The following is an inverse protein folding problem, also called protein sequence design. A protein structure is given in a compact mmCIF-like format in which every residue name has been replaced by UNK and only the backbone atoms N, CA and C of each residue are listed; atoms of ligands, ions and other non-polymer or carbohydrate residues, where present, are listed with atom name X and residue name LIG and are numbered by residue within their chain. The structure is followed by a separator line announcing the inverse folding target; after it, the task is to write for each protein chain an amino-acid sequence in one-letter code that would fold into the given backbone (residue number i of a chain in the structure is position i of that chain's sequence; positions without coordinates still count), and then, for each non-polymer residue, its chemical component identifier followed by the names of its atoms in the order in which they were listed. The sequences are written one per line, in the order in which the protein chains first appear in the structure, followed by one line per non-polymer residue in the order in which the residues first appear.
data_IF_212526232908
#
_entry.id   IF_212526232908
#
_cell.length_a   1.000
_cell.length_b   1.000
_cell.length_c   1.000
_cell.angle_alpha   90.00
_cell.angle_beta   90.00
_cell.angle_gamma   90.00
#
_symmetry.space_group_name_H-M   'P 1'
#
loop_
_entity.id
_entity.type
_entity.pdbx_description
1 polymer ?
#
# COMPACT_ATOMS: atom_id res chain seq x y z
N UNK A 1 25.21 17.11 -18.92
CA UNK A 1 24.01 16.97 -17.88
C UNK A 1 23.31 18.08 -18.65
N UNK A 2 21.51 18.44 -18.60
CA UNK A 2 21.04 19.13 -18.82
C UNK A 2 21.00 20.63 -18.17
N UNK A 3 20.83 20.44 -17.06
CA UNK A 3 20.88 21.36 -15.92
C UNK A 3 21.58 20.77 -14.35
N UNK A 4 22.29 21.96 -13.68
CA UNK A 4 22.41 21.59 -12.49
C UNK A 4 21.35 21.13 -11.30
N UNK A 5 20.70 22.46 -11.84
CA UNK A 5 19.14 22.00 -10.53
C UNK A 5 18.13 21.39 -11.26
N UNK A 6 18.26 20.67 -12.12
CA UNK A 6 17.18 19.78 -13.06
C UNK A 6 16.35 18.91 -11.52
N UNK A 7 15.63 18.75 -11.28
CA UNK A 7 14.70 17.91 -10.53
C UNK A 7 14.74 16.33 -10.89
N UNK A 8 15.46 15.41 -10.21
CA UNK A 8 15.30 13.97 -10.30
C UNK A 8 14.99 13.49 -8.96
N UNK A 9 14.35 12.06 -9.58
CA UNK A 9 13.83 11.03 -8.53
C UNK A 9 15.14 9.71 -8.93
N UNK A 10 15.22 9.27 -7.22
CA UNK A 10 16.21 8.48 -7.57
C UNK A 10 15.52 6.91 -7.78
N UNK A 11 15.57 6.01 -8.65
CA UNK A 11 14.62 4.82 -8.83
C UNK A 11 15.01 3.99 -9.59
N UNK A 12 14.03 3.30 -9.72
CA UNK A 12 14.28 1.54 -11.18
C UNK A 12 13.46 0.37 -10.60
N UNK A 13 13.23 -0.27 -11.48
CA UNK A 13 13.10 -1.98 -11.36
C UNK A 13 13.84 -2.44 -11.12
N UNK A 14 14.02 -2.83 -9.55
CA UNK A 14 15.43 -3.99 -9.83
C UNK A 14 15.04 -5.61 -9.76
N UNK A 15 15.30 -6.21 -10.53
CA UNK A 15 15.03 -7.52 -10.69
C UNK A 15 15.33 -8.33 -10.43
N UNK A 16 15.19 -9.90 -9.92
CA UNK A 16 15.82 -11.02 -9.93
C UNK A 16 15.66 -11.81 -11.71
N UNK A 17 16.74 -12.63 -12.17
CA UNK A 17 15.73 -13.01 -13.77
C UNK A 17 16.10 -14.44 -13.52
N UNK A 18 14.99 -14.84 -13.47
CA UNK A 18 14.75 -16.27 -13.55
C UNK A 18 15.66 -17.06 -14.41
N UNK A 19 16.48 -17.87 -13.47
CA UNK A 19 17.49 -18.73 -14.40
C UNK A 19 17.22 -19.79 -15.54
N UNK A 20 15.99 -20.23 -15.68
CA UNK A 20 15.60 -21.30 -16.63
C UNK A 20 14.61 -20.59 -17.71
N UNK A 21 14.00 -19.69 -17.49
CA UNK A 21 12.85 -19.10 -18.64
C UNK A 21 13.63 -17.01 -19.05
N UNK A 22 14.59 -16.64 -18.26
CA UNK A 22 15.32 -15.50 -18.81
C UNK A 22 13.74 -14.47 -18.40
N UNK A 23 13.30 -14.52 -17.98
CA UNK A 23 12.20 -13.36 -17.50
C UNK A 23 12.42 -13.09 -15.89
N UNK A 24 12.63 -11.77 -15.88
CA UNK A 24 12.52 -10.39 -15.08
C UNK A 24 11.42 -11.07 -13.63
N UNK A 25 11.42 -11.64 -12.55
CA UNK A 25 11.03 -11.51 -11.24
C UNK A 25 10.82 -10.41 -10.35
N UNK A 26 10.05 -9.43 -10.74
CA UNK A 26 9.77 -7.74 -10.07
C UNK A 26 9.52 -8.06 -8.64
N UNK A 27 8.56 -8.89 -8.38
CA UNK A 27 7.84 -9.51 -7.49
C UNK A 27 8.33 -10.68 -5.96
N UNK A 28 9.46 -11.25 -6.86
CA UNK A 28 10.11 -11.90 -6.32
C UNK A 28 10.75 -11.22 -4.66
N UNK A 29 10.25 -12.26 -3.61
CA UNK A 29 11.27 -11.23 -2.23
C UNK A 29 12.58 -10.91 -2.58
N UNK A 30 13.09 -11.28 -3.18
CA UNK A 30 14.48 -10.94 -3.34
C UNK A 30 14.78 -9.58 -3.88
N UNK A 31 14.32 -9.03 -5.17
CA UNK A 31 13.87 -8.40 -5.50
C UNK A 31 13.45 -7.25 -4.50
N UNK A 32 12.17 -7.27 -4.40
CA UNK A 32 11.55 -6.40 -3.23
C UNK A 32 12.53 -6.27 -2.04
N UNK A 33 13.52 -7.12 -1.60
CA UNK A 33 14.49 -6.62 -0.56
C UNK A 33 15.57 -5.62 -1.11
N UNK A 34 15.92 -6.01 -2.83
CA UNK A 34 17.08 -4.92 -3.15
C UNK A 34 15.65 -3.20 -3.55
N UNK A 35 14.77 -3.27 -3.87
CA UNK A 35 13.88 -2.28 -3.96
C UNK A 35 13.91 -1.18 -2.38
N UNK A 36 13.29 -2.33 -1.35
CA UNK A 36 13.78 -1.80 0.18
C UNK A 36 15.34 -1.06 -0.19
N UNK A 37 15.99 -1.70 -0.51
CA UNK A 37 17.62 -1.22 -0.31
C UNK A 37 17.43 0.08 -1.44
N UNK A 38 16.94 0.35 -1.83
CA UNK A 38 17.05 1.60 -3.13
C UNK A 38 16.21 2.62 -2.24
N UNK A 39 15.40 1.83 -1.41
CA UNK A 39 14.61 3.14 -0.71
C UNK A 39 15.35 4.18 0.78
N UNK A 40 16.38 3.60 1.11
CA UNK A 40 17.27 3.65 2.13
C UNK A 40 18.30 4.45 1.08
N UNK A 41 18.83 4.01 0.14
CA UNK A 41 20.22 4.63 -0.83
C UNK A 41 19.17 6.07 -1.26
N UNK A 42 18.05 6.15 -1.77
CA UNK A 42 17.47 7.58 -1.59
C UNK A 42 17.41 8.46 -0.75
N UNK A 43 17.18 8.13 0.54
CA UNK A 43 17.34 8.70 1.39
C UNK A 43 18.77 9.52 2.13
N UNK A 44 19.88 8.15 1.85
CA UNK A 44 21.04 8.61 2.42
C UNK A 44 21.69 9.73 1.08
N UNK A 45 20.89 9.50 -0.48
CA UNK A 45 20.87 10.70 -1.42
C UNK A 45 20.65 11.82 -1.22
N UNK A 46 19.14 12.16 -0.54
CA UNK A 46 18.14 13.34 -0.03
C UNK A 46 17.66 13.68 -1.39
N UNK A 47 17.31 12.15 -1.90
CA UNK A 47 16.39 12.04 -3.35
C UNK A 47 15.47 11.49 -3.06
N UNK A 48 13.92 12.05 -4.17
CA UNK A 48 12.62 11.70 -3.54
C UNK A 48 13.24 9.97 -4.30
N UNK A 49 12.36 8.97 -3.51
CA UNK A 49 12.20 7.56 -4.34
C UNK A 49 11.59 7.04 -5.46
N UNK A 50 11.65 6.30 -6.18
CA UNK A 50 10.87 5.57 -6.89
C UNK A 50 10.91 4.21 -7.19
N UNK A 51 10.12 3.39 -6.99
CA UNK A 51 10.11 1.80 -7.03
C UNK A 51 9.07 1.64 -8.26
N UNK A 52 9.14 0.27 -8.80
CA UNK A 52 8.09 -0.75 -9.05
C UNK A 52 7.87 -1.39 -8.25
N UNK A 53 6.20 -1.38 -7.52
CA UNK A 53 5.84 -2.45 -6.52
C UNK A 53 4.52 -2.00 -6.88
N UNK A 54 3.53 -2.57 -6.05
CA UNK A 54 2.12 -2.84 -6.04
C UNK A 54 1.64 -3.09 -7.40
N UNK A 55 2.34 -4.33 -7.93
CA UNK A 55 2.36 -5.30 -9.51
C UNK A 55 2.05 -6.81 -9.15
N UNK A 56 2.11 -7.09 -10.08
CA UNK A 56 2.23 -9.05 -10.38
C UNK A 56 2.89 -8.96 -11.31
N UNK A 57 3.83 -10.44 -11.37
CA UNK A 57 4.14 -11.47 -12.26
C UNK A 57 3.73 -12.19 -12.75
N UNK A 58 2.32 -12.11 -12.14
CA UNK A 58 1.55 -13.04 -12.85
C UNK A 58 0.66 -12.52 -14.34
N UNK A 59 0.15 -13.64 -15.08
CA UNK A 59 -0.26 -13.20 -16.33
C UNK A 59 -1.50 -12.83 -16.32
N UNK A 60 -2.58 -13.48 -15.26
CA UNK A 60 -3.71 -13.28 -14.82
C UNK A 60 -4.33 -12.38 -13.81
N UNK A 61 -5.40 -11.93 -13.39
CA UNK A 61 -6.15 -11.36 -12.68
C UNK A 61 -6.63 -12.59 -11.66
N UNK A 62 -5.64 -13.15 -11.14
CA UNK A 62 -6.02 -14.53 -10.51
C UNK A 62 -4.87 -14.29 -8.22
N UNK A 63 -5.20 -15.07 -8.06
CA UNK A 63 -4.90 -14.98 -6.34
C UNK A 63 -3.46 -14.63 -6.93
N UNK A 64 -2.55 -14.98 -7.90
CA UNK A 64 -1.32 -14.49 -7.26
C UNK A 64 -1.04 -12.63 -7.82
N UNK A 65 -2.13 -12.89 -8.71
CA UNK A 65 -1.40 -11.14 -8.82
C UNK A 65 -2.50 -10.13 -7.32
N UNK A 66 -3.60 -10.28 -7.37
CA UNK A 66 -3.80 -9.88 -5.55
C UNK A 66 -3.10 -10.22 -4.72
N UNK A 67 -2.28 -11.45 -4.31
CA UNK A 67 -1.33 -11.53 -3.13
C UNK A 67 -0.03 -10.32 -3.00
N UNK A 68 0.57 -10.51 -4.90
CA UNK A 68 1.67 -9.52 -4.94
C UNK A 68 1.36 -8.51 -5.05
N UNK A 69 0.52 -7.91 -5.49
CA UNK A 69 -0.08 -6.15 -5.49
C UNK A 69 0.06 -6.51 -3.95
N UNK A 70 -0.83 -6.66 -3.12
CA UNK A 70 -1.33 -6.37 -1.53
C UNK A 70 -0.01 -6.35 -0.67
N UNK A 71 0.90 -7.03 -0.78
CA UNK A 71 2.20 -7.46 0.11
C UNK A 71 2.96 -6.43 -0.32
N UNK A 72 3.31 -6.00 -1.71
CA UNK A 72 4.86 -5.32 -2.08
C UNK A 72 3.93 -3.71 -1.80
N UNK A 73 2.61 -3.17 -2.31
CA UNK A 73 1.93 -2.34 -2.06
C UNK A 73 2.15 -1.66 -0.70
N UNK A 74 1.81 -2.43 0.03
CA UNK A 74 2.17 -2.34 1.69
C UNK A 74 3.52 -2.06 1.88
N UNK A 75 4.37 -3.25 1.68
CA UNK A 75 5.80 -2.85 1.99
C UNK A 75 6.28 -1.48 1.40
N UNK A 76 5.80 -1.02 0.00
CA UNK A 76 6.55 0.44 -0.06
C UNK A 76 6.01 1.08 0.31
N UNK A 77 4.59 1.18 1.07
CA UNK A 77 4.21 2.28 1.72
C UNK A 77 4.86 2.10 2.98
N UNK A 78 4.92 0.85 3.85
CA UNK A 78 5.51 1.22 5.18
C UNK A 78 7.32 1.58 5.32
N UNK A 79 7.68 1.42 4.05
CA UNK A 79 9.15 1.60 3.49
C UNK A 79 9.24 3.22 3.44
N UNK A 80 8.21 3.66 3.08
CA UNK A 80 8.02 5.33 2.87
C UNK A 80 8.56 5.36 1.48
N UNK A 81 8.19 4.77 0.60
CA UNK A 81 8.52 5.43 -0.46
C UNK A 81 7.85 6.41 -1.44
N UNK A 82 8.28 7.39 -2.18
CA UNK A 82 8.07 8.60 -2.82
C UNK A 82 6.69 8.57 -3.94
N UNK A 83 7.34 7.86 -4.76
CA UNK A 83 6.52 7.23 -5.92
C UNK A 83 6.67 5.66 -6.40
N UNK A 84 5.32 5.47 -6.63
CA UNK A 84 5.31 3.91 -6.47
C UNK A 84 4.56 3.60 -7.95
N UNK A 85 5.06 2.82 -8.91
CA UNK A 85 4.25 2.19 -10.36
C UNK A 85 4.21 0.98 -10.53
N UNK A 86 2.95 0.48 -10.25
CA UNK A 86 2.69 -0.67 -10.24
C UNK A 86 1.07 -0.77 -10.98
N UNK A 87 0.45 0.03 -10.04
CA UNK A 87 -0.46 -0.56 -10.19
C UNK A 87 -1.70 -0.49 -11.62
N UNK A 88 -2.47 -1.93 -12.06
CA UNK A 88 -2.63 -2.27 -13.66
C UNK A 88 -1.52 -3.27 -13.91
N UNK A 89 -0.68 -3.33 -13.62
CA UNK A 89 0.43 -3.75 -14.22
C UNK A 89 0.67 -5.30 -13.58
N UNK A 90 0.86 -6.41 -14.51
CA UNK A 90 0.74 -7.35 -14.69
C UNK A 90 1.87 -8.07 -15.61
N UNK A 91 2.57 -9.26 -15.88
CA UNK A 91 3.39 -10.04 -16.74
C UNK A 91 4.78 -9.58 -16.42
N UNK A 92 5.32 -8.99 -15.27
CA UNK A 92 6.53 -8.39 -15.35
C UNK A 92 6.78 -6.82 -15.77
N UNK A 93 5.63 -6.14 -15.52
CA UNK A 93 5.69 -4.80 -15.90
C UNK A 93 5.71 -4.42 -17.14
N UNK A 94 5.06 -5.73 -18.45
CA UNK A 94 5.10 -6.00 -19.51
C UNK A 94 3.69 -5.60 -20.21
N UNK A 95 2.40 -5.78 -19.37
CA UNK A 95 1.10 -5.71 -19.62
C UNK A 95 0.30 -4.57 -18.30
N UNK A 96 -0.39 -3.66 -19.27
CA UNK A 96 -1.54 -3.08 -17.87
C UNK A 96 -2.88 -3.49 -18.54
N UNK A 97 -3.26 -4.11 -17.19
CA UNK A 97 -4.65 -4.27 -17.29
C UNK A 97 -6.12 -3.45 -16.52
N UNK A 98 -7.14 -3.14 -17.15
CA UNK A 98 -7.82 -1.92 -17.61
C UNK A 98 -8.77 -2.50 -15.77
N UNK A 99 -8.90 -3.82 -15.57
CA UNK A 99 -9.28 -4.71 -14.59
C UNK A 99 -8.29 -4.64 -13.53
N UNK A 100 -7.22 -4.96 -13.50
CA UNK A 100 -6.39 -5.15 -12.55
C UNK A 100 -6.42 -3.97 -12.40
N UNK A 101 -6.07 -2.49 -12.90
CA UNK A 101 -6.05 -1.41 -12.00
C UNK A 101 -7.41 -1.17 -11.46
N UNK A 102 -8.57 -1.34 -11.54
CA UNK A 102 -9.54 -1.02 -10.69
C UNK A 102 -9.58 -1.78 -9.63
N UNK A 103 -9.15 -3.05 -9.29
CA UNK A 103 -9.05 -3.35 -8.23
C UNK A 103 -7.25 -3.41 -7.16
N UNK A 104 -6.75 -2.61 -7.97
CA UNK A 104 -5.47 -2.08 -7.41
C UNK A 104 -5.77 -0.50 -6.43
N UNK A 105 -6.85 0.03 -7.59
CA UNK A 105 -7.16 1.23 -6.97
C UNK A 105 -7.75 0.73 -5.41
N UNK A 106 -8.52 -0.28 -5.43
CA UNK A 106 -8.68 -0.72 -3.95
C UNK A 106 -7.51 -0.59 -2.94
N UNK A 107 -6.59 -1.67 -2.96
CA UNK A 107 -5.46 -2.04 -2.79
C UNK A 107 -4.90 -0.57 -2.36
N UNK A 108 -4.54 0.13 -2.97
CA UNK A 108 -4.05 1.54 -3.15
C UNK A 108 -4.62 2.20 -1.67
N UNK A 109 -6.38 2.10 -1.82
CA UNK A 109 -6.95 2.51 -0.87
C UNK A 109 -6.42 1.79 0.44
N UNK A 110 -6.42 0.80 0.77
CA UNK A 110 -6.00 -0.23 1.93
C UNK A 110 -4.94 0.47 2.46
N UNK A 111 -3.92 0.25 1.19
CA UNK A 111 -2.72 0.48 2.14
C UNK A 111 -2.44 2.37 2.25
N UNK A 112 -2.62 3.29 1.86
CA UNK A 112 -2.98 4.76 1.77
C UNK A 112 -3.74 4.74 3.49
N UNK A 113 -4.82 4.34 3.71
CA UNK A 113 -5.61 4.15 4.82
C UNK A 113 -4.70 3.22 6.30
N UNK A 114 -3.48 2.60 5.56
CA UNK A 114 -2.50 2.02 6.81
C UNK A 114 -1.47 3.34 7.18
N UNK A 115 -0.64 3.88 5.88
CA UNK A 115 -0.18 5.08 5.93
C UNK A 115 -0.49 6.12 6.83
N UNK A 116 -1.73 6.12 7.04
CA UNK A 116 -2.34 7.25 7.66
C UNK A 116 -2.44 7.12 9.24
N UNK A 117 -1.95 6.02 9.54
CA UNK A 117 -1.92 5.34 11.09
C UNK A 117 -2.85 6.01 12.17
N UNK A 118 -2.56 6.13 13.57
CA UNK A 118 -3.86 6.84 14.25
C UNK A 118 -3.57 8.33 14.44
N UNK A 119 -4.64 8.78 14.97
CA UNK A 119 -4.67 10.19 15.83
C UNK A 119 -4.38 9.89 16.97
N UNK A 120 -3.39 10.34 17.76
CA UNK A 120 -2.71 10.51 19.03
C UNK A 120 -3.34 11.37 20.22
N UNK A 121 -4.85 12.48 19.82
CA UNK A 121 -5.61 13.07 20.49
C UNK A 121 -6.12 12.36 21.76
N UNK A 122 -6.73 12.89 23.01
CA UNK A 122 -7.15 12.73 23.62
C UNK A 122 -8.84 11.87 23.43
N UNK A 123 -9.44 12.63 22.39
CA UNK A 123 -9.99 12.73 21.28
C UNK A 123 -10.70 11.00 20.73
N UNK A 124 -9.41 11.02 19.86
CA UNK A 124 -9.04 9.86 19.47
C UNK A 124 -8.71 8.33 19.96
N UNK A 125 -8.11 8.44 21.23
CA UNK A 125 -7.64 7.25 22.12
C UNK A 125 -8.78 6.95 22.57
N UNK A 126 -9.81 8.15 23.11
CA UNK A 126 -11.46 7.58 23.65
C UNK A 126 -11.63 7.21 24.94
N UNK A 127 -10.57 7.02 25.74
CA UNK A 127 -10.73 6.60 26.92
C UNK A 127 -11.95 6.49 27.61
N UNK A 128 -12.32 8.13 27.88
CA UNK A 128 -13.43 8.44 28.75
C UNK A 128 -14.24 7.47 28.01
N UNK A 129 -14.84 7.38 26.83
CA UNK A 129 -15.78 7.02 25.94
C UNK A 129 -15.59 5.61 26.60
N UNK A 130 -14.45 4.50 26.46
CA UNK A 130 -14.18 3.65 26.71
C UNK A 130 -15.26 2.92 28.45
N UNK A 131 -14.34 3.57 29.11
CA UNK A 131 -14.50 3.92 30.68
C UNK A 131 -16.10 4.35 31.17
N UNK A 132 -16.96 5.09 30.30
CA UNK A 132 -18.35 5.58 30.31
C UNK A 132 -18.80 4.32 29.93
N UNK A 133 -18.76 3.62 28.24
CA UNK A 133 -19.39 2.55 27.92
C UNK A 133 -19.40 1.19 28.57
N UNK A 134 -18.41 0.67 29.17
CA UNK A 134 -18.19 -0.75 30.22
C UNK A 134 -18.60 -0.53 31.20
N UNK A 135 -18.39 0.65 32.09
CA UNK A 135 -19.68 0.83 33.26
C UNK A 135 -20.92 0.60 33.12
N UNK A 136 -21.24 0.90 31.85
CA UNK A 136 -22.79 -0.49 31.50
C UNK A 136 -23.04 -1.62 31.56
N UNK A 137 -24.29 -1.95 32.28
CA UNK A 137 -24.41 -3.36 32.24
C UNK A 137 -24.92 -3.54 30.49
N UNK A 138 -24.22 -4.75 29.68
CA UNK A 138 -24.66 -4.26 28.34
C UNK A 138 -24.21 -3.33 27.49
N UNK A 139 -23.57 -2.74 27.83
CA UNK A 139 -22.86 -1.15 27.07
C UNK A 139 -22.44 -2.19 25.65
N UNK A 140 -22.87 -1.21 24.76
CA UNK A 140 -22.33 -1.16 23.17
C UNK A 140 -21.61 0.03 22.31
N UNK A 141 -20.93 0.53 21.37
CA UNK A 141 -20.63 1.31 20.77
C UNK A 141 -20.94 2.28 20.13
N UNK A 142 -21.96 1.19 19.36
CA UNK A 142 -22.60 1.36 17.87
C UNK A 142 -23.43 2.12 17.97
N UNK A 143 -24.14 2.35 19.08
CA UNK A 143 -25.19 3.84 19.32
C UNK A 143 -24.50 5.13 20.24
N UNK A 144 -23.13 4.85 20.01
CA UNK A 144 -22.70 5.86 21.41
C UNK A 144 -21.78 7.37 19.88
N UNK A 145 -22.31 8.45 20.34
CA UNK A 145 -21.71 9.71 19.50
C UNK A 145 -20.74 9.75 19.24
N UNK A 146 -19.97 9.21 19.64
CA UNK A 146 -18.32 9.44 19.36
C UNK A 146 -18.35 8.83 17.98
N UNK A 147 -18.39 7.44 17.88
CA UNK A 147 -18.77 6.15 17.20
C UNK A 147 -18.84 6.63 15.83
N UNK A 148 -20.51 7.59 16.22
CA UNK A 148 -21.02 8.07 14.50
C UNK A 148 -19.98 8.75 14.40
N UNK A 149 -19.52 10.05 15.05
CA UNK A 149 -18.38 10.99 14.51
C UNK A 149 -17.15 10.74 14.07
N UNK A 150 -16.91 9.46 14.44
CA UNK A 150 -15.75 8.70 13.66
C UNK A 150 -15.25 7.54 12.95
N UNK A 151 -16.64 6.75 12.73
CA UNK A 151 -17.12 5.44 11.64
C UNK A 151 -16.40 6.22 10.35
N UNK A 152 -16.95 7.47 9.60
CA UNK A 152 -16.80 7.62 8.58
C UNK A 152 -15.27 8.28 8.18
N UNK A 153 -14.51 8.79 9.05
CA UNK A 153 -13.02 9.27 9.03
C UNK A 153 -11.96 7.96 9.28
N UNK A 154 -12.43 6.98 10.36
CA UNK A 154 -11.36 5.92 10.72
C UNK A 154 -11.94 4.78 10.09
N UNK A 155 -12.78 4.60 9.90
CA UNK A 155 -13.23 3.50 9.05
C UNK A 155 -12.94 3.33 7.44
N UNK A 156 -12.39 3.07 6.40
CA UNK A 156 -11.78 2.51 5.27
C UNK A 156 -13.43 1.91 4.97
N UNK A 157 -14.29 2.70 3.79
CA UNK A 157 -15.20 1.90 3.34
C UNK A 157 -14.80 1.56 1.73
N UNK A 158 -14.12 0.11 1.93
CA UNK A 158 -13.79 -0.23 0.85
C UNK A 158 -14.97 -0.78 -0.23
N UNK A 159 -15.01 -0.12 -1.79
CA UNK A 159 -15.99 -0.39 -2.64
C UNK A 159 -16.57 -1.67 -3.64
N UNK A 160 -15.49 -2.94 -3.51
CA UNK A 160 -15.10 -3.93 -4.40
C UNK A 160 -15.00 -4.86 -3.28
N UNK A 161 -14.46 -5.38 -1.90
CA UNK A 161 -14.30 -6.15 -1.21
C UNK A 161 -15.56 -6.58 -0.60
N UNK A 162 -15.69 -7.53 -0.81
CA UNK A 162 -17.70 -8.19 -0.87
C UNK A 162 -17.46 -8.03 1.01
N UNK A 163 -18.07 -7.36 2.00
CA UNK A 163 -18.25 -7.28 3.39
C UNK A 163 -19.48 -7.85 3.89
N UNK A 164 -20.32 -7.78 2.68
CA UNK A 164 -21.75 -7.86 2.82
C UNK A 164 -22.08 -9.55 3.25
N UNK A 165 -22.76 -9.97 3.65
CA UNK A 165 -23.32 -11.63 4.32
C UNK A 165 -23.59 -12.04 2.76
#
# INVERSE_FOLDING_TARGET
MVSKDAPVIYGGSPALMHPRYGTPLIVAPESLLVSLIYRDLARFLELPSHTYMGLSDSKLVDYQAGAEEAYSALAAVLAGFDVVSGPGMLEFESVQSLEKLVLDNEVCGLVKRVSRGFGMSAEEIAIEVIEETLLRKGGNFLLHPHTRRYLRREVLRTTRVGRNP
#
